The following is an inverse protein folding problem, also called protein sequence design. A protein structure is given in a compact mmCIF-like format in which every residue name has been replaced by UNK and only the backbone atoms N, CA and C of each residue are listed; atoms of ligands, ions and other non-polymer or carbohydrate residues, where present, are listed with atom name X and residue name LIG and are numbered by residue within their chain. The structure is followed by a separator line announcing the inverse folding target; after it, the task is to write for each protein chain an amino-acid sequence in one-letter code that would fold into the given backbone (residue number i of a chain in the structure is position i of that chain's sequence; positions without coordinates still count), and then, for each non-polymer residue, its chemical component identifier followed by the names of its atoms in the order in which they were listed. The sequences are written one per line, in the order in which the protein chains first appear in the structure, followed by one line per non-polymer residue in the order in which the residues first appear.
data_IF_620345958468
#
_entry.id   IF_620345958468
#
_cell.length_a   1.000
_cell.length_b   1.000
_cell.length_c   1.000
_cell.angle_alpha   90.00
_cell.angle_beta   90.00
_cell.angle_gamma   90.00
#
_symmetry.space_group_name_H-M   'P 1'
#
loop_
_entity.id
_entity.type
_entity.pdbx_description
1 polymer ?
#
# COMPACT_ATOMS: atom_id res chain seq x y z
N UNK A 1 1.05 5.76 -28.44
CA UNK A 1 1.08 4.83 -27.64
C UNK A 1 1.75 6.04 -26.38
N UNK A 2 1.36 5.32 -25.14
CA UNK A 2 2.25 6.61 -24.54
C UNK A 2 2.46 5.35 -23.02
N UNK A 3 3.27 5.82 -21.74
CA UNK A 3 3.68 5.32 -20.84
C UNK A 3 3.65 5.79 -20.18
N UNK A 4 3.18 5.30 -18.45
CA UNK A 4 3.74 6.69 -17.24
C UNK A 4 3.90 5.79 -16.12
N UNK A 5 4.19 6.27 -14.81
CA UNK A 5 4.21 5.60 -13.77
C UNK A 5 4.26 6.72 -12.58
N UNK A 6 3.66 6.17 -11.51
CA UNK A 6 3.52 7.19 -10.64
C UNK A 6 3.92 6.49 -9.09
N UNK A 7 4.86 7.31 -8.47
CA UNK A 7 5.60 6.83 -6.91
C UNK A 7 4.59 7.39 -5.62
N UNK A 8 4.38 6.90 -4.59
CA UNK A 8 3.47 6.90 -3.33
C UNK A 8 4.41 6.38 -2.12
N UNK A 9 4.84 7.48 -1.37
CA UNK A 9 5.36 7.06 -0.63
C UNK A 9 5.11 7.26 1.08
N UNK A 10 5.05 7.09 1.94
CA UNK A 10 4.61 7.81 3.30
C UNK A 10 5.31 7.35 4.40
N UNK A 11 5.75 8.61 5.12
CA UNK A 11 6.86 8.75 6.06
C UNK A 11 6.68 7.51 7.62
N UNK A 12 7.39 6.94 8.09
CA UNK A 12 7.15 6.09 9.32
C UNK A 12 6.43 7.21 10.05
N UNK A 13 5.74 6.58 11.15
CA UNK A 13 5.04 6.81 12.11
C UNK A 13 4.70 6.71 13.56
N UNK A 14 4.23 6.95 14.06
CA UNK A 14 3.79 6.19 15.67
C UNK A 14 2.35 6.42 15.72
N UNK A 15 1.09 6.26 16.29
CA UNK A 15 -0.20 6.28 16.24
C UNK A 15 -0.53 6.36 17.80
N UNK A 16 -0.92 6.72 18.33
CA UNK A 16 -1.39 6.64 20.11
C UNK A 16 -2.90 6.46 20.05
N UNK A 17 -3.46 5.58 20.81
CA UNK A 17 -5.02 5.51 20.74
C UNK A 17 -4.74 5.08 22.51
N UNK A 18 -6.45 5.34 22.98
CA UNK A 18 -6.61 4.92 24.20
C UNK A 18 -6.14 3.66 24.95
N UNK A 19 -6.08 2.55 23.98
CA UNK A 19 -6.24 0.72 24.44
C UNK A 19 -4.78 0.26 23.99
N UNK A 20 -3.67 1.30 22.99
CA UNK A 20 -3.04 0.84 22.01
C UNK A 20 -2.14 1.80 21.69
N UNK A 21 -0.93 1.33 21.17
CA UNK A 21 -0.19 1.90 20.27
C UNK A 21 0.45 1.49 19.72
N UNK A 22 0.77 1.68 18.15
CA UNK A 22 0.95 1.51 16.70
C UNK A 22 2.64 2.21 16.09
N UNK A 23 3.37 1.09 15.84
CA UNK A 23 4.65 1.83 15.16
C UNK A 23 4.13 1.55 13.34
N UNK A 24 4.19 2.38 12.83
CA UNK A 24 3.97 2.00 11.32
C UNK A 24 6.01 2.40 10.54
N UNK A 25 6.12 1.12 10.23
CA UNK A 25 7.80 1.32 9.82
C UNK A 25 7.43 1.15 8.14
N UNK A 26 7.74 2.07 7.40
CA UNK A 26 7.13 2.10 5.93
C UNK A 26 8.31 1.78 4.94
N UNK A 27 8.24 0.88 4.36
CA UNK A 27 9.54 0.55 3.61
C UNK A 27 10.30 0.76 2.34
N UNK A 28 9.14 0.73 1.18
CA UNK A 28 9.20 0.58 -0.02
C UNK A 28 8.86 2.03 -0.70
N UNK A 29 7.70 2.19 -0.60
CA UNK A 29 6.83 2.99 -1.30
C UNK A 29 5.77 1.75 -2.29
N UNK A 30 5.17 2.37 -3.08
CA UNK A 30 3.94 1.92 -4.15
C UNK A 30 4.38 2.73 -5.72
N UNK A 31 5.12 1.93 -6.25
CA UNK A 31 5.13 2.37 -7.67
C UNK A 31 4.67 1.31 -8.94
N UNK A 32 3.62 2.38 -9.08
CA UNK A 32 3.04 2.07 -10.37
C UNK A 32 3.41 2.55 -11.91
N UNK A 33 3.44 1.33 -12.99
CA UNK A 33 3.86 1.53 -13.89
C UNK A 33 3.08 1.15 -15.16
N UNK A 34 2.58 1.68 -16.27
CA UNK A 34 2.09 1.30 -17.37
C UNK A 34 2.53 1.70 -18.81
N UNK A 35 1.65 0.52 -19.70
CA UNK A 35 1.57 1.38 -21.21
C UNK A 35 0.50 1.26 -21.50
N UNK A 36 0.46 2.02 -22.86
CA UNK A 36 -1.15 2.49 -23.20
C UNK A 36 -0.94 2.20 -24.75
N UNK A 37 -1.75 2.14 -25.51
CA UNK A 37 -2.34 1.75 -27.01
C UNK A 37 -2.70 3.86 -27.20
N UNK A 38 -2.45 3.95 -28.35
CA UNK A 38 -3.61 5.19 -28.54
C UNK A 38 -5.04 4.42 -29.01
N UNK A 39 -5.46 5.59 -29.20
CA UNK A 39 -7.35 4.86 -29.14
C UNK A 39 -7.37 4.23 -30.89
N UNK A 40 -7.24 3.07 -31.20
CA UNK A 40 -7.61 2.00 -32.08
C UNK A 40 -8.94 1.39 -32.64
N UNK A 41 -9.71 1.93 -33.48
CA UNK A 41 -11.01 1.50 -33.77
C UNK A 41 -12.00 1.85 -33.00
N UNK A 42 -12.03 3.07 -31.62
CA UNK A 42 -12.60 2.88 -30.68
C UNK A 42 -12.01 2.40 -29.65
N UNK A 43 -11.29 1.73 -29.60
CA UNK A 43 -10.60 0.79 -28.25
C UNK A 43 -9.15 1.44 -27.73
N UNK A 44 -9.00 1.57 -26.70
CA UNK A 44 -7.72 1.93 -25.83
C UNK A 44 -7.36 0.73 -24.79
N UNK A 45 -6.34 0.25 -24.82
CA UNK A 45 -5.91 -1.26 -24.28
C UNK A 45 -3.88 -1.08 -23.58
N UNK A 46 -4.33 -1.07 -21.86
CA UNK A 46 -3.24 -0.54 -21.18
C UNK A 46 -2.82 -1.57 -20.24
N UNK A 47 -1.51 -2.20 -20.21
CA UNK A 47 -1.21 -3.08 -19.37
C UNK A 47 -0.13 -2.50 -18.41
N UNK A 48 -0.04 -3.22 -17.45
CA UNK A 48 0.47 -2.12 -16.14
C UNK A 48 0.99 -3.44 -15.20
N UNK A 49 1.87 -2.59 -14.36
CA UNK A 49 2.02 -3.36 -12.69
C UNK A 49 1.90 -2.62 -11.75
N UNK A 50 1.07 -2.57 -10.59
CA UNK A 50 0.93 -2.01 -9.66
C UNK A 50 1.60 -2.62 -8.61
N UNK A 51 2.42 -1.79 -7.85
CA UNK A 51 3.15 -2.23 -6.38
C UNK A 51 4.81 -3.16 -7.18
N UNK A 52 5.61 -2.14 -7.75
CA UNK A 52 6.63 -3.15 -8.46
C UNK A 52 7.63 -3.71 -7.46
N UNK A 53 7.55 -2.50 -6.68
CA UNK A 53 8.12 -2.69 -5.10
C UNK A 53 7.26 -2.87 -4.10
N UNK A 54 7.26 -4.40 -3.37
CA UNK A 54 6.29 -5.17 -2.12
C UNK A 54 7.04 -5.74 -1.37
N UNK A 55 8.38 -4.86 -0.80
CA UNK A 55 8.52 -6.03 0.60
C UNK A 55 7.30 -6.00 2.09
N UNK A 56 6.68 -5.17 1.81
CA UNK A 56 5.51 -5.23 2.34
C UNK A 56 6.03 -3.99 3.79
N UNK A 57 4.74 -3.62 3.98
CA UNK A 57 5.05 -2.43 5.53
C UNK A 57 5.22 -3.23 6.91
N UNK A 58 6.59 -3.30 7.82
CA UNK A 58 6.58 -3.58 9.04
C UNK A 58 5.54 -2.65 10.09
N UNK A 59 4.53 -3.10 10.93
CA UNK A 59 3.95 -3.10 11.98
C UNK A 59 4.25 -3.50 13.59
N UNK A 60 4.30 -2.24 13.89
CA UNK A 60 4.42 -2.94 15.37
C UNK A 60 2.76 -2.49 16.57
N UNK A 61 2.28 -3.31 16.96
CA UNK A 61 1.25 -2.66 17.21
C UNK A 61 1.12 -3.66 19.40
N UNK A 62 1.45 -2.42 20.07
CA UNK A 62 0.83 -3.10 21.30
C UNK A 62 -0.46 -2.57 22.16
N UNK A 63 -1.20 -3.80 23.00
CA UNK A 63 -2.38 -4.17 22.96
C UNK A 63 -2.20 -3.16 24.42
N UNK A 64 -3.28 -2.66 25.15
CA UNK A 64 -3.34 -2.23 26.96
C UNK A 64 -4.07 -3.26 27.07
N UNK A 65 -4.42 -3.80 28.09
CA UNK A 65 -5.59 -4.10 29.60
C UNK A 65 -6.02 -3.36 30.05
N UNK A 66 -7.15 -2.68 29.08
CA UNK A 66 -7.66 -1.15 29.25
C UNK A 66 -7.46 -0.20 28.47
N UNK A 67 -7.30 1.07 30.17
CA UNK A 67 -6.59 1.92 29.04
C UNK A 67 -5.03 1.93 29.17
N UNK A 68 -3.91 2.85 28.13
CA UNK A 68 -2.90 2.81 28.24
C UNK A 68 -1.82 3.55 29.45
N UNK A 69 -3.25 4.31 29.95
CA UNK A 69 -2.72 4.91 31.27
C UNK A 69 -1.92 4.20 32.58
N UNK A 70 -2.80 2.89 32.62
CA UNK A 70 -2.38 1.98 33.53
C UNK A 70 -1.38 1.11 32.67
N UNK A 71 -0.66 1.68 32.17
CA UNK A 71 0.50 0.90 31.18
C UNK A 71 0.76 -1.03 31.08
N UNK A 72 -0.76 -1.51 31.65
CA UNK A 72 -0.65 -3.28 31.60
C UNK A 72 -0.41 -3.33 29.95
N UNK A 73 0.58 -4.71 29.26
CA UNK A 73 0.16 -4.76 28.38
C UNK A 73 -0.49 -6.33 28.58
N UNK A 74 -1.42 -6.44 27.35
CA UNK A 74 -1.95 -7.37 27.16
C UNK A 74 -1.26 -8.19 26.03
N UNK A 75 -0.81 -7.69 25.11
CA UNK A 75 0.01 -8.24 24.18
C UNK A 75 0.95 -7.12 23.26
N UNK A 76 1.45 -7.81 22.56
CA UNK A 76 2.85 -6.89 21.50
C UNK A 76 2.59 -7.94 20.17
N UNK A 77 2.31 -7.20 19.05
CA UNK A 77 1.91 -7.85 17.53
C UNK A 77 2.87 -7.48 16.49
N UNK A 78 3.40 -8.21 16.15
CA UNK A 78 4.57 -7.86 15.15
C UNK A 78 3.78 -8.56 13.82
N UNK A 79 3.96 -7.68 12.51
CA UNK A 79 3.54 -7.77 11.17
C UNK A 79 4.50 -7.04 10.00
N UNK A 80 4.26 -8.06 9.20
CA UNK A 80 4.55 -7.86 7.96
C UNK A 80 2.94 -7.46 7.18
N UNK A 81 3.04 -6.73 6.66
CA UNK A 81 1.40 -6.16 5.74
C UNK A 81 2.12 -5.98 4.44
N UNK A 82 1.69 -6.47 3.44
CA UNK A 82 1.44 -6.08 1.73
C UNK A 82 0.35 -5.88 1.22
N UNK A 83 0.10 -4.61 0.66
CA UNK A 83 -1.10 -4.90 -0.51
C UNK A 83 -0.95 -5.74 -1.68
N UNK A 84 0.48 -6.27 -1.85
CA UNK A 84 0.51 -6.92 -2.91
C UNK A 84 0.84 -6.31 -4.58
N UNK A 85 1.75 -7.45 -5.13
CA UNK A 85 2.02 -6.73 -6.81
C UNK A 85 0.55 -7.05 -7.69
N UNK A 86 0.23 -6.38 -8.02
CA UNK A 86 -0.99 -6.57 -8.87
C UNK A 86 -0.31 -6.26 -10.88
N UNK A 87 -0.76 -7.84 -11.61
CA UNK A 87 -0.08 -7.55 -12.88
C UNK A 87 -1.66 -7.51 -13.63
N UNK A 88 -1.99 -6.27 -14.54
CA UNK A 88 -3.06 -6.11 -15.03
C UNK A 88 -3.21 -5.88 -16.64
N UNK A 89 -4.43 -6.14 -17.28
CA UNK A 89 -4.53 -5.56 -18.40
C UNK A 89 -6.00 -4.76 -18.70
N UNK A 90 -5.99 -3.81 -19.60
CA UNK A 90 -7.24 -3.10 -19.24
C UNK A 90 -7.64 -2.42 -20.85
N UNK A 91 -9.03 -2.80 -21.07
CA UNK A 91 -9.15 -2.57 -22.17
C UNK A 91 -10.96 -1.58 -22.21
N UNK A 92 -10.39 0.07 -22.39
CA UNK A 92 -11.42 0.70 -22.50
C UNK A 92 -11.95 1.06 -24.18
N UNK A 93 -13.09 1.12 -24.14
CA UNK A 93 -14.04 1.29 -25.50
C UNK A 93 -15.15 2.64 -25.43
N UNK A 94 -14.82 3.33 -26.19
CA UNK A 94 -15.49 4.68 -26.51
C UNK A 94 -17.56 4.36 -27.16
N UNK A 95 -17.59 2.92 -27.16
CA UNK A 95 -19.01 2.81 -27.89
C UNK A 95 -20.21 3.14 -26.61
#
# INVERSE_FOLDING_TARGET
YAWGWDYHWVSNGEVYRAQRYEEFNNTDGDLDIYAETTNWLGMTIRAGVDGVFNNGDDRMRVLYDGSRANGVILATEHRNVSMGQTVYVRIVDTF
#
